data_IF_620223018614
#
_entry.id   IF_620223018614
#
_cell.length_a   1.000
_cell.length_b   1.000
_cell.length_c   1.000
_cell.angle_alpha   90.00
_cell.angle_beta   90.00
_cell.angle_gamma   90.00
#
_symmetry.space_group_name_H-M   'P 1'
#
loop_
_entity.id
_entity.type
_entity.pdbx_description
1 polymer ?
#
# COMPACT_ATOMS: atom_id res chain seq x y z
N UNK A 1 15.17 -15.25 -15.51
CA UNK A 1 15.77 -13.41 -15.19
C UNK A 1 15.56 -13.16 -16.71
N UNK A 2 14.63 -13.33 -18.03
CA UNK A 2 14.36 -12.19 -18.72
C UNK A 2 13.26 -12.08 -19.02
N UNK A 3 12.35 -12.40 -18.35
CA UNK A 3 10.80 -12.37 -18.66
C UNK A 3 10.14 -10.81 -18.29
N UNK A 4 10.52 -10.00 -17.30
CA UNK A 4 10.28 -8.86 -16.79
C UNK A 4 10.68 -7.98 -18.27
N UNK A 5 11.84 -7.81 -18.68
CA UNK A 5 12.38 -7.24 -19.73
C UNK A 5 11.46 -7.02 -21.01
N UNK A 6 10.95 -8.33 -21.35
CA UNK A 6 9.89 -8.95 -22.12
C UNK A 6 8.68 -7.85 -22.11
N UNK A 7 8.41 -7.69 -20.77
CA UNK A 7 6.79 -7.32 -20.87
C UNK A 7 6.84 -5.44 -21.18
N UNK A 8 8.15 -4.88 -20.77
CA UNK A 8 8.33 -3.30 -21.16
C UNK A 8 8.39 -3.30 -22.83
N UNK A 9 9.02 -4.10 -23.58
CA UNK A 9 9.19 -4.25 -24.52
C UNK A 9 8.06 -4.27 -25.17
N UNK A 10 6.79 -5.20 -25.01
CA UNK A 10 5.90 -5.21 -25.26
C UNK A 10 4.81 -4.03 -25.43
N UNK A 11 4.91 -3.52 -24.31
CA UNK A 11 4.24 -2.44 -24.06
C UNK A 11 5.04 -1.29 -23.38
N UNK A 12 5.81 -0.12 -24.01
CA UNK A 12 6.06 1.17 -23.21
C UNK A 12 5.43 2.00 -22.13
N UNK A 13 3.98 1.92 -22.21
CA UNK A 13 3.30 2.29 -21.42
C UNK A 13 2.58 1.40 -20.55
N UNK A 14 3.71 1.18 -19.73
CA UNK A 14 3.49 0.61 -17.95
C UNK A 14 3.21 0.93 -17.22
N UNK A 15 3.08 0.59 -15.87
CA UNK A 15 2.86 0.89 -14.82
C UNK A 15 2.93 -0.20 -13.78
N UNK A 16 4.25 -0.11 -13.03
CA UNK A 16 4.59 -0.67 -11.50
C UNK A 16 4.22 -0.37 -10.42
N UNK A 17 3.26 -0.76 -9.34
CA UNK A 17 3.27 -0.44 -8.17
C UNK A 17 4.04 -1.88 -7.09
N UNK A 18 5.03 -1.23 -6.11
CA UNK A 18 5.87 -2.35 -5.47
C UNK A 18 5.63 -1.97 -4.22
N UNK A 19 5.35 -2.73 -2.70
CA UNK A 19 5.34 -2.63 -1.05
C UNK A 19 7.05 -2.52 -1.42
N UNK A 20 7.87 -1.18 -0.49
CA UNK A 20 8.52 -0.87 -0.08
C UNK A 20 8.98 -1.75 0.72
N UNK A 21 8.31 -2.57 1.51
CA UNK A 21 8.47 -3.10 3.10
C UNK A 21 9.67 -2.24 3.61
N UNK A 22 9.86 -1.44 3.75
CA UNK A 22 10.87 -0.78 4.76
C UNK A 22 10.26 -0.84 6.28
N UNK A 23 10.97 -1.03 7.23
CA UNK A 23 10.77 -1.05 8.57
C UNK A 23 10.67 0.74 9.41
N UNK A 24 11.49 1.68 8.56
CA UNK A 24 11.69 3.15 8.80
C UNK A 24 12.12 3.55 7.86
N UNK A 25 12.26 5.52 8.04
CA UNK A 25 12.80 6.02 6.91
C UNK A 25 13.91 5.83 6.57
N UNK A 26 14.88 5.11 7.05
CA UNK A 26 16.43 5.16 6.16
C UNK A 26 16.44 3.76 5.25
N UNK A 27 15.55 2.44 6.34
CA UNK A 27 15.70 1.74 5.41
C UNK A 27 15.76 1.54 3.77
N UNK A 28 16.79 1.01 2.93
CA UNK A 28 17.09 0.71 1.88
C UNK A 28 15.96 -0.49 1.39
N UNK A 29 15.17 -0.07 -0.25
CA UNK A 29 14.76 -1.32 -0.43
C UNK A 29 16.03 -2.36 -1.35
N UNK A 30 15.76 -3.10 -1.37
CA UNK A 30 16.33 -4.11 -2.03
C UNK A 30 16.36 -3.85 -3.57
N UNK A 31 17.66 -4.37 -4.04
CA UNK A 31 18.01 -4.68 -5.42
C UNK A 31 17.07 -4.92 -6.25
N UNK A 32 16.22 -5.83 -6.19
CA UNK A 32 15.61 -6.09 -6.93
C UNK A 32 14.09 -5.02 -7.56
N UNK A 33 14.04 -4.32 -6.43
CA UNK A 33 13.25 -3.03 -6.62
C UNK A 33 13.62 -2.04 -7.17
N UNK A 34 15.01 -1.88 -7.02
CA UNK A 34 16.29 -0.81 -7.20
C UNK A 34 16.31 -0.68 -8.64
N UNK A 35 16.24 -1.77 -9.39
CA UNK A 35 16.13 -2.30 -10.72
C UNK A 35 15.05 -2.10 -11.09
N UNK A 36 14.06 -2.66 -11.20
CA UNK A 36 12.83 -2.55 -11.41
C UNK A 36 12.23 -1.07 -11.60
N UNK A 37 12.91 0.24 -10.44
CA UNK A 37 12.45 1.42 -10.52
C UNK A 37 13.29 2.06 -11.82
N UNK A 38 15.05 1.25 -11.77
CA UNK A 38 15.78 2.26 -12.92
C UNK A 38 15.45 1.55 -14.51
N UNK A 39 14.62 -0.02 -14.64
CA UNK A 39 14.08 -0.25 -15.79
C UNK A 39 12.99 0.06 -16.25
N UNK A 40 12.30 0.77 -15.59
CA UNK A 40 10.46 1.19 -15.70
C UNK A 40 10.54 2.64 -15.87
N UNK A 41 11.43 3.57 -14.77
CA UNK A 41 11.31 4.87 -15.30
C UNK A 41 12.41 5.53 -16.61
N UNK A 42 12.95 4.26 -17.26
CA UNK A 42 13.24 4.49 -18.74
C UNK A 42 12.19 4.75 -19.87
N UNK A 43 11.53 6.06 -19.97
CA UNK A 43 10.78 6.42 -21.25
C UNK A 43 9.24 6.28 -20.94
N UNK A 44 8.25 5.82 -21.15
CA UNK A 44 7.05 6.56 -21.06
C UNK A 44 6.19 5.39 -19.38
N UNK A 45 7.12 4.52 -19.15
CA UNK A 45 6.37 3.84 -18.27
C UNK A 45 6.86 4.31 -16.63
N UNK A 46 5.61 4.00 -15.65
CA UNK A 46 5.97 4.39 -14.36
C UNK A 46 6.81 2.82 -13.21
N UNK A 47 7.17 3.23 -12.62
CA UNK A 47 7.36 2.52 -11.57
C UNK A 47 7.48 3.43 -10.04
N UNK A 48 6.00 2.58 -9.39
CA UNK A 48 6.03 3.55 -7.70
C UNK A 48 6.10 2.59 -6.87
N UNK A 49 6.98 2.81 -6.07
CA UNK A 49 7.21 2.28 -4.89
C UNK A 49 6.82 3.01 -3.91
N UNK A 50 6.19 2.61 -2.82
CA UNK A 50 5.52 2.80 -1.79
C UNK A 50 6.28 3.75 -0.69
N UNK A 51 5.26 5.20 -0.44
CA UNK A 51 6.39 6.13 0.43
C UNK A 51 6.51 5.51 2.16
N UNK A 52 5.10 4.59 2.49
CA UNK A 52 4.99 3.52 3.19
C UNK A 52 5.59 2.21 2.84
N UNK A 53 5.64 1.54 4.24
CA UNK A 53 5.94 0.44 4.19
C UNK A 53 5.35 -0.62 3.19
N UNK A 54 3.97 -0.87 2.74
CA UNK A 54 2.42 -1.01 2.05
C UNK A 54 2.34 -0.19 1.42
N UNK A 55 1.24 -0.68 0.66
CA UNK A 55 0.08 0.55 -0.11
C UNK A 55 -1.10 0.76 0.55
N UNK A 56 -1.53 0.13 1.60
CA UNK A 56 -2.13 0.52 2.97
C UNK A 56 -2.04 1.46 3.31
N UNK A 57 -0.62 1.78 3.76
CA UNK A 57 -0.13 2.69 4.18
C UNK A 57 -0.68 4.21 4.06
N UNK A 58 -0.90 4.52 2.98
CA UNK A 58 -1.72 5.39 2.13
C UNK A 58 -3.42 5.82 2.38
N UNK A 59 -3.72 4.51 3.57
CA UNK A 59 -4.91 4.90 3.66
C UNK A 59 -4.57 5.80 5.13
N UNK A 60 -5.94 6.93 5.79
CA UNK A 60 -5.98 7.37 6.38
C UNK A 60 -5.98 6.20 7.54
N UNK A 61 -5.37 6.29 8.60
CA UNK A 61 -5.08 5.42 9.79
C UNK A 61 -6.27 5.32 10.73
N UNK A 62 -6.89 6.76 10.76
CA UNK A 62 -8.14 6.67 12.17
C UNK A 62 -9.04 5.96 10.09
N UNK A 63 -9.49 5.97 9.58
CA UNK A 63 -10.56 5.63 8.72
C UNK A 63 -10.00 4.07 9.00
N UNK A 64 -8.96 3.58 8.62
CA UNK A 64 -8.72 2.50 8.53
C UNK A 64 -8.80 1.34 9.57
N UNK A 65 -8.45 1.69 11.17
CA UNK A 65 -8.42 1.41 12.11
C UNK A 65 -10.00 1.11 12.29
N UNK A 66 -10.83 2.25 11.57
CA UNK A 66 -12.85 2.08 12.04
C UNK A 66 -12.92 0.85 10.94
N UNK A 67 -12.36 0.61 9.82
CA UNK A 67 -12.96 -0.05 9.11
C UNK A 67 -12.43 -1.43 9.27
N UNK A 68 -11.32 -1.56 10.24
CA UNK A 68 -10.55 -2.96 11.19
C UNK A 68 -11.64 -3.09 11.95
N UNK A 69 -12.25 -2.47 12.57
CA UNK A 69 -13.60 -2.54 13.48
C UNK A 69 -14.56 -2.87 12.79
N UNK A 70 -14.93 -2.27 12.26
CA UNK A 70 -16.04 -2.58 11.44
C UNK A 70 -16.33 -3.84 10.72
N UNK A 71 -15.21 -4.93 10.36
CA UNK A 71 -14.42 -5.99 9.89
C UNK A 71 -14.29 -7.27 10.34
N UNK A 72 -14.13 -6.29 11.55
CA UNK A 72 -13.89 -7.34 13.25
C UNK A 72 -14.74 -7.40 14.35
N UNK A 73 -16.24 -6.95 14.34
CA UNK A 73 -16.59 -6.36 15.72
C UNK A 73 -16.49 -7.19 16.73
N UNK A 74 -16.45 -8.47 16.72
CA UNK A 74 -16.90 -9.72 17.90
C UNK A 74 -15.18 -9.55 18.52
N UNK A 75 -14.33 -9.43 17.99
CA UNK A 75 -12.78 -9.53 18.21
C UNK A 75 -11.91 -8.28 18.03
N UNK A 76 -12.01 -7.37 17.72
CA UNK A 76 -11.25 -5.97 17.33
C UNK A 76 -11.32 -5.57 19.07
N UNK A 77 -10.08 -4.93 19.65
CA UNK A 77 -9.80 -4.39 21.23
C UNK A 77 -9.24 -3.08 20.71
N UNK A 78 -8.35 -3.05 19.57
CA UNK A 78 -7.50 -1.58 19.41
C UNK A 78 -6.71 -2.05 18.61
N UNK A 79 -5.95 -0.39 18.22
CA UNK A 79 -5.11 -1.14 17.19
C UNK A 79 -3.84 -1.68 17.35
N UNK A 80 -2.97 -1.68 16.84
CA UNK A 80 -1.68 -2.46 16.70
C UNK A 80 -0.38 -1.73 16.97
N UNK A 81 -0.49 -0.76 16.42
CA UNK A 81 0.87 0.42 16.49
C UNK A 81 -0.07 2.24 16.50
N UNK A 82 0.64 3.02 16.31
CA UNK A 82 0.26 4.56 16.16
C UNK A 82 -0.24 5.02 14.41
N UNK A 83 0.13 3.79 13.87
CA UNK A 83 0.01 4.37 12.60
C UNK A 83 0.66 5.16 12.04
N UNK A 84 2.33 5.02 12.25
CA UNK A 84 3.23 5.06 11.60
C UNK A 84 3.52 4.80 10.09
N UNK A 85 3.95 5.54 8.93
CA UNK A 85 4.06 5.52 7.78
C UNK A 85 4.54 3.64 7.56
N UNK A 86 5.46 3.66 8.01
CA UNK A 86 6.59 2.32 8.01
C UNK A 86 5.77 1.21 8.99
N UNK A 87 4.82 1.64 9.61
CA UNK A 87 3.65 0.13 10.47
C UNK A 87 2.82 -0.83 9.31
N UNK A 88 3.01 -1.63 10.14
CA UNK A 88 2.05 -2.50 9.59
C UNK A 88 0.79 -1.60 9.64
N UNK A 89 0.37 -2.10 8.41
CA UNK A 89 -1.02 -1.02 8.56
C UNK A 89 -2.13 -1.83 8.87
N UNK A 90 -2.38 -2.65 8.47
CA UNK A 90 -3.92 -3.82 9.10
C UNK A 90 -3.23 -4.56 10.45
N UNK A 91 -2.27 -4.51 10.73
CA UNK A 91 -2.24 -4.99 12.29
C UNK A 91 -3.32 -3.88 13.57
N UNK A 92 -4.18 -5.32 14.20
CA UNK A 92 -4.61 -4.85 15.21
C UNK A 92 -4.61 -6.20 16.10
N UNK A 93 -4.93 -5.53 17.52
CA UNK A 93 -5.13 -6.21 18.59
C UNK A 93 -6.25 -7.33 18.46
N UNK A 94 -6.50 -8.32 18.32
CA UNK A 94 -7.58 -9.12 19.26
C UNK A 94 -7.39 -9.76 19.93
N UNK A 95 -8.83 -9.53 20.87
CA UNK A 95 -9.02 -10.05 22.09
C UNK A 95 -10.54 -11.33 21.34
N UNK A 96 -10.26 -12.67 21.79
CA UNK A 96 -11.06 -13.52 21.43
C UNK A 96 -12.08 -13.84 22.94
N UNK A 97 -13.03 -14.02 23.26
CA UNK A 97 -14.01 -14.72 24.21
C UNK A 97 -13.30 -15.76 25.21
N UNK A 98 -13.01 -15.45 26.01
CA UNK A 98 -12.16 -16.20 27.15
C UNK A 98 -10.69 -16.09 26.86
N UNK A 99 -10.20 -15.27 26.30
CA UNK A 99 -8.76 -14.96 26.27
C UNK A 99 -8.51 -13.71 27.70
N UNK A 100 -7.35 -13.72 28.02
CA UNK A 100 -7.34 -12.45 29.07
C UNK A 100 -6.07 -11.66 28.54
N UNK A 101 -5.66 -12.10 27.48
CA UNK A 101 -4.65 -11.23 26.40
C UNK A 101 -4.34 -10.87 25.37
N UNK A 102 -5.07 -9.83 24.65
CA UNK A 102 -5.00 -9.47 23.43
C UNK A 102 -3.93 -9.84 22.13
N UNK A 103 -3.93 -10.26 21.14
CA UNK A 103 -3.04 -10.95 20.31
C UNK A 103 -2.92 -9.81 19.32
N UNK A 104 -1.65 -9.87 18.49
CA UNK A 104 -1.82 -8.73 17.70
C UNK A 104 -1.73 -9.82 15.80
N UNK A 105 -2.51 -9.22 15.12
CA UNK A 105 -3.01 -10.31 14.10
C UNK A 105 -3.39 -9.44 13.04
N UNK A 106 -3.11 -9.68 11.81
CA UNK A 106 -3.74 -9.15 10.56
C UNK A 106 -4.98 -8.95 9.87
N UNK A 107 -6.13 -7.95 10.07
CA UNK A 107 -7.03 -7.78 9.26
C UNK A 107 -7.36 -8.33 7.66
N UNK A 108 -8.45 -9.07 7.97
CA UNK A 108 -8.70 -9.56 6.73
C UNK A 108 -8.43 -8.28 5.31
N UNK A 109 -7.72 -8.02 4.37
CA UNK A 109 -7.54 -6.46 3.83
C UNK A 109 -8.94 -6.53 2.48
N UNK A 110 -9.41 -8.31 1.92
CA UNK A 110 -10.69 -7.59 1.22
C UNK A 110 -11.73 -7.06 1.97
N UNK A 111 -11.72 -7.41 3.25
CA UNK A 111 -13.58 -6.95 3.62
C UNK A 111 -12.84 -5.21 4.35
N UNK A 112 -11.84 -5.58 4.71
CA UNK A 112 -10.92 -4.17 4.79
C UNK A 112 -10.82 -2.81 3.64
N UNK A 113 -10.97 -3.35 2.86
CA UNK A 113 -11.07 -2.46 1.29
C UNK A 113 -12.24 -2.14 0.90
N UNK A 114 -13.11 -3.29 1.28
CA UNK A 114 -14.76 -3.03 0.43
C UNK A 114 -15.11 -2.05 1.74
N UNK A 115 -15.04 -1.84 2.45
CA UNK A 115 -14.97 -0.98 3.55
C UNK A 115 -14.87 0.47 3.12
N UNK A 116 -12.98 0.18 3.16
CA UNK A 116 -12.59 1.67 2.80
C UNK A 116 -13.24 2.53 1.46
N UNK A 117 -13.57 1.84 0.47
CA UNK A 117 -14.13 2.07 -0.94
C UNK A 117 -15.43 2.16 -0.33
N UNK A 118 -16.08 2.03 0.39
CA UNK A 118 -17.60 2.93 0.81
C UNK A 118 -17.56 5.06 0.64
N UNK A 119 -16.41 5.31 1.11
CA UNK A 119 -15.81 6.52 1.19
C UNK A 119 -15.56 7.28 0.41
N UNK A 120 -15.36 9.07 0.26
CA UNK A 120 -14.28 9.51 -0.59
C UNK A 120 -13.03 9.13 -0.25
N UNK A 121 -11.72 8.79 -1.72
CA UNK A 121 -10.55 8.74 -1.24
C UNK A 121 -9.86 10.06 -0.98
N UNK A 122 -9.14 10.10 0.34
CA UNK A 122 -8.13 10.60 0.62
C UNK A 122 -6.51 10.64 -0.08
N UNK A 123 -6.26 11.71 -0.65
CA UNK A 123 -5.04 11.73 -1.21
C UNK A 123 -3.83 12.25 -0.80
N UNK A 124 -4.48 12.50 0.50
CA UNK A 124 -3.60 13.63 1.31
C UNK A 124 -1.93 13.00 2.31
N UNK A 125 -2.08 11.50 2.02
CA UNK A 125 -1.56 10.21 3.04
C UNK A 125 -0.21 10.71 1.85
N UNK A 126 0.53 10.52 2.36
CA UNK A 126 2.79 10.33 1.91
C UNK A 126 2.27 11.48 0.78
N UNK A 127 3.09 10.83 -0.28
CA UNK A 127 3.19 10.71 -1.24
C UNK A 127 2.30 10.36 -2.42
N UNK A 128 0.87 10.08 -2.10
CA UNK A 128 -0.45 9.42 -2.87
C UNK A 128 -0.86 10.63 -4.18
N UNK A 129 -0.88 11.60 -4.03
CA UNK A 129 -1.41 12.48 -4.25
C UNK A 129 -0.43 12.80 -5.66
N UNK A 130 0.83 12.65 -5.67
CA UNK A 130 1.67 12.86 -6.70
C UNK A 130 1.78 11.99 -7.33
N UNK A 131 1.77 10.40 -6.84
CA UNK A 131 2.11 9.57 -7.65
C UNK A 131 0.69 9.14 -8.72
N UNK A 132 -0.23 9.54 -8.03
CA UNK A 132 -1.74 9.20 -8.35
C UNK A 132 -1.42 10.46 -9.68
N UNK A 133 -1.54 11.23 -9.44
CA UNK A 133 -1.03 13.07 -10.82
C UNK A 133 -0.09 12.07 -11.67
N UNK A 134 0.72 11.19 -11.36
CA UNK A 134 1.98 11.17 -12.11
C UNK A 134 1.71 9.87 -12.92
N UNK A 135 0.33 9.02 -12.40
CA UNK A 135 -0.27 7.58 -13.25
C UNK A 135 -1.33 8.07 -14.20
N UNK A 136 -1.92 9.12 -14.02
CA UNK A 136 -2.97 10.05 -14.55
C UNK A 136 -2.55 10.73 -15.73
N UNK A 137 -1.47 11.04 -15.65
CA UNK A 137 -0.80 11.92 -16.39
C UNK A 137 0.31 10.74 -17.94
N UNK A 138 0.80 9.55 -17.31
CA UNK A 138 1.27 8.56 -17.79
C UNK A 138 0.27 8.07 -18.81
N UNK A 139 -0.91 7.38 -18.22
CA UNK A 139 -2.35 6.95 -18.42
C UNK A 139 -2.48 7.62 -19.83
N UNK A 140 -2.78 9.58 -19.77
CA UNK A 140 -3.37 10.26 -20.53
C UNK A 140 -2.63 10.23 -21.65
N UNK A 141 -1.45 10.70 -21.90
CA UNK A 141 -0.22 10.39 -22.58
C UNK A 141 -0.28 9.04 -23.77
N UNK A 142 -0.56 7.80 -23.20
CA UNK A 142 -0.44 6.68 -24.02
C UNK A 142 -2.04 6.68 -24.56
N UNK A 143 -3.14 7.49 -24.67
CA UNK A 143 -3.94 7.20 -24.94
C UNK A 143 -4.25 8.90 -26.27
N UNK A 144 -3.28 9.43 -26.86
CA UNK A 144 -3.27 10.46 -27.72
C UNK A 144 -2.16 10.32 -28.79
#
# INVERSE_FOLDING_TARGET
MGEFISLRALNQNCAILIDSDRGDAEDPINSTKARICEEFNKGSSLAWVTGGREIENYIDFAALQAAIARAHPRSYSKAANSGGAFDHALAFRQLAEGEARPKVTTADKVKVAKIIAEGAANLDVLDLREQMTALVAMISKANV
#
